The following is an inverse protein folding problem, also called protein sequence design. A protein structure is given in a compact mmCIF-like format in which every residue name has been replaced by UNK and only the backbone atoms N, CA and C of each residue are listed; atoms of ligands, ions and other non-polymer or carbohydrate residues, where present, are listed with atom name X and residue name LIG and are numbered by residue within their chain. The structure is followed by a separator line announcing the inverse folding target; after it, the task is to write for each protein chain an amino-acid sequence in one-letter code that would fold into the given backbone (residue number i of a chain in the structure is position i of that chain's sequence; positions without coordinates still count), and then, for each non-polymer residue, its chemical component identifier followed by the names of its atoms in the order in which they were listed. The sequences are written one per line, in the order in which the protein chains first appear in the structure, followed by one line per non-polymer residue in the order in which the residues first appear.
data_IF_652263820123
#
_entry.id   IF_652263820123
#
_cell.length_a   1.000
_cell.length_b   1.000
_cell.length_c   1.000
_cell.angle_alpha   90.00
_cell.angle_beta   90.00
_cell.angle_gamma   90.00
#
_symmetry.space_group_name_H-M   'P 1'
#
loop_
_entity.id
_entity.type
_entity.pdbx_description
1 polymer ?
#
# COMPACT_ATOMS: atom_id res chain seq x y z
N UNK A 1 -32.16 -0.19 60.83
CA UNK A 1 -32.23 -1.08 59.80
C UNK A 1 -31.68 0.42 58.53
N UNK A 2 -30.32 -0.40 58.72
CA UNK A 2 -29.57 0.59 57.72
C UNK A 2 -28.64 -0.55 56.33
N UNK A 3 -29.76 -0.35 55.06
CA UNK A 3 -29.54 -0.94 53.66
C UNK A 3 -28.55 -0.62 52.48
N UNK A 4 -27.22 -1.15 52.97
CA UNK A 4 -26.15 -0.86 52.21
C UNK A 4 -26.37 -1.54 50.76
N UNK A 5 -25.93 -0.20 50.21
CA UNK A 5 -26.33 -0.60 48.53
C UNK A 5 -24.82 -0.71 48.43
N UNK A 6 -23.98 -1.97 47.78
CA UNK A 6 -23.30 -2.47 46.96
C UNK A 6 -23.32 -1.63 45.98
N UNK A 7 -22.68 -0.85 45.22
CA UNK A 7 -22.48 -0.77 43.70
C UNK A 7 -21.60 -1.26 43.55
N UNK A 8 -22.00 -2.20 42.30
CA UNK A 8 -21.24 -3.54 41.57
C UNK A 8 -20.78 -1.95 40.39
N UNK A 9 -19.48 -1.56 40.50
CA UNK A 9 -18.44 -1.29 39.62
C UNK A 9 -18.37 -1.86 38.40
N UNK A 10 -19.52 -2.41 37.47
CA UNK A 10 -18.53 -2.62 36.21
C UNK A 10 -17.71 -2.14 35.56
N UNK A 11 -16.47 -3.17 35.35
CA UNK A 11 -15.55 -2.55 33.87
C UNK A 11 -16.31 -2.07 32.96
N UNK A 12 -17.20 -0.85 32.63
CA UNK A 12 -17.44 -0.85 30.84
C UNK A 12 -16.14 -1.01 30.36
N UNK A 13 -16.41 -2.59 29.48
CA UNK A 13 -15.39 -2.62 28.60
C UNK A 13 -15.46 -1.92 27.55
N UNK A 14 -14.84 -0.78 27.51
CA UNK A 14 -14.62 0.10 26.41
C UNK A 14 -14.69 -0.02 25.21
N UNK A 15 -15.89 -0.50 24.64
CA UNK A 15 -15.31 -1.34 22.77
C UNK A 15 -14.59 0.24 22.29
N UNK A 16 -13.08 0.13 22.00
CA UNK A 16 -12.31 1.04 21.49
C UNK A 16 -12.93 0.53 19.84
N UNK A 17 -13.90 0.91 18.87
CA UNK A 17 -13.32 0.76 17.48
C UNK A 17 -12.55 0.78 16.79
N UNK A 18 -12.14 0.27 16.07
CA UNK A 18 -10.52 0.31 14.83
C UNK A 18 -9.21 -0.27 16.15
N UNK A 19 -9.02 -1.11 16.23
CA UNK A 19 -8.04 -1.64 16.85
C UNK A 19 -6.98 -2.06 15.58
N UNK A 20 -7.68 -2.30 14.67
CA UNK A 20 -6.24 -2.41 13.16
C UNK A 20 -5.83 -0.91 13.22
N UNK A 21 -6.38 0.17 13.14
CA UNK A 21 -5.50 1.36 13.02
C UNK A 21 -4.75 1.96 13.82
N UNK A 22 -5.15 1.15 15.27
CA UNK A 22 -4.47 1.75 16.63
C UNK A 22 -3.16 0.48 16.17
N UNK A 23 -3.14 -0.62 15.90
CA UNK A 23 -2.13 -1.81 15.69
C UNK A 23 -1.25 -0.91 14.49
N UNK A 24 -1.61 -0.42 13.11
CA UNK A 24 -0.92 0.07 12.76
C UNK A 24 -0.17 1.37 12.95
N UNK A 25 -1.00 2.28 13.87
CA UNK A 25 -0.21 3.65 14.28
C UNK A 25 0.83 2.89 15.15
N UNK A 26 0.69 2.05 16.31
CA UNK A 26 1.30 2.06 17.50
C UNK A 26 3.05 0.82 16.73
N UNK A 27 2.54 0.12 15.22
CA UNK A 27 3.72 -0.39 14.91
C UNK A 27 4.69 0.51 14.14
N UNK A 28 3.90 1.45 13.20
CA UNK A 28 4.92 2.90 12.85
C UNK A 28 5.49 3.09 13.82
N UNK A 29 4.95 3.58 14.74
CA UNK A 29 5.44 4.71 16.16
C UNK A 29 7.05 3.63 16.63
N UNK A 30 6.72 2.34 16.95
CA UNK A 30 7.94 1.55 17.53
C UNK A 30 8.97 1.12 16.43
N UNK A 31 8.57 1.21 15.04
CA UNK A 31 9.71 0.95 14.04
C UNK A 31 10.36 2.28 13.89
N UNK A 32 9.68 3.64 14.17
CA UNK A 32 10.88 4.94 13.81
C UNK A 32 11.30 4.33 15.30
N UNK A 33 10.89 4.17 16.33
CA UNK A 33 12.23 4.65 17.51
C UNK A 33 12.52 3.50 17.74
N UNK A 34 12.80 2.20 17.74
CA UNK A 34 13.42 1.16 17.90
C UNK A 34 13.73 0.49 16.68
N UNK A 35 13.52 0.88 15.15
CA UNK A 35 14.09 -0.16 14.58
C UNK A 35 12.89 -1.43 14.15
N UNK A 36 12.77 -1.44 12.88
CA UNK A 36 11.80 -2.67 12.04
C UNK A 36 12.34 -3.88 13.35
N UNK A 37 14.09 -4.25 12.81
CA UNK A 37 14.37 -5.82 13.62
C UNK A 37 13.85 -5.96 14.65
N UNK A 38 14.19 -4.92 16.03
CA UNK A 38 13.70 -4.65 17.52
C UNK A 38 12.73 -4.32 17.87
N UNK A 39 11.65 -4.67 17.28
CA UNK A 39 10.17 -4.51 17.53
C UNK A 39 9.37 -5.46 17.16
N UNK A 40 9.02 -6.30 18.59
CA UNK A 40 8.24 -7.11 18.38
C UNK A 40 6.34 -7.24 18.31
N UNK A 41 5.80 -8.35 17.50
CA UNK A 41 4.24 -8.12 18.08
C UNK A 41 3.72 -8.17 19.32
N UNK A 42 4.18 -8.92 20.23
CA UNK A 42 3.71 -8.29 22.12
C UNK A 42 3.99 -6.73 22.16
N UNK A 43 5.33 -6.14 21.79
CA UNK A 43 5.02 -4.60 22.10
C UNK A 43 4.70 -4.21 21.12
N UNK A 44 4.16 -4.29 20.28
CA UNK A 44 2.98 -3.50 18.94
C UNK A 44 1.61 -3.84 19.96
N UNK A 45 1.18 -4.85 20.16
CA UNK A 45 -0.03 -5.11 21.11
C UNK A 45 -0.72 -4.30 21.90
N UNK A 46 0.89 -4.28 22.90
CA UNK A 46 1.06 -3.75 24.26
C UNK A 46 0.83 -2.20 23.95
N UNK A 47 1.03 -1.22 23.01
CA UNK A 47 1.45 -0.28 22.59
C UNK A 47 -0.08 0.18 22.51
N UNK A 48 -0.79 -0.71 21.38
CA UNK A 48 -2.08 -0.42 20.39
C UNK A 48 -3.58 -0.55 21.76
N UNK A 49 -3.12 -1.20 22.81
CA UNK A 49 -4.10 -1.26 23.95
C UNK A 49 -4.83 -3.11 23.67
N UNK A 50 -4.28 -3.70 22.88
CA UNK A 50 -5.18 -4.94 22.34
C UNK A 50 -3.98 -6.44 23.27
N UNK A 51 -4.82 -7.55 22.90
CA UNK A 51 -3.52 -8.72 23.02
C UNK A 51 -3.10 -9.44 21.37
N UNK A 52 -1.56 -9.56 21.60
CA UNK A 52 -1.00 -10.59 20.47
C UNK A 52 -2.09 -11.26 19.75
N UNK A 53 -2.99 -12.29 20.56
CA UNK A 53 -4.22 -12.65 19.89
C UNK A 53 -5.32 -11.72 19.00
N UNK A 54 -5.19 -10.61 19.19
CA UNK A 54 -6.13 -9.46 18.67
C UNK A 54 -4.82 -9.50 17.30
N UNK A 55 -3.45 -9.29 17.62
CA UNK A 55 -2.98 -8.67 16.53
C UNK A 55 -3.13 -9.78 14.96
N UNK A 56 -2.88 -10.96 15.72
CA UNK A 56 -2.79 -12.41 14.58
C UNK A 56 -4.11 -12.25 13.89
N UNK A 57 -5.39 -11.74 14.84
CA UNK A 57 -6.54 -11.94 13.86
C UNK A 57 -6.64 -10.31 12.87
N UNK A 58 -5.86 -9.52 12.47
CA UNK A 58 -5.76 -8.95 11.76
C UNK A 58 -4.50 -9.07 10.72
N UNK A 59 -3.60 -9.72 11.24
CA UNK A 59 -1.83 -9.67 10.35
C UNK A 59 -1.19 -10.88 10.63
N UNK A 60 -0.85 -11.47 9.56
CA UNK A 60 -0.40 -12.81 9.84
C UNK A 60 1.28 -12.39 10.64
N UNK A 61 1.45 -11.22 9.94
CA UNK A 61 2.97 -11.00 10.91
C UNK A 61 3.55 -9.31 10.89
N UNK A 62 4.15 -8.96 11.58
CA UNK A 62 4.44 -7.56 11.77
C UNK A 62 4.94 -6.72 10.48
N UNK A 63 5.73 -7.53 9.46
CA UNK A 63 5.75 -7.14 8.05
C UNK A 63 4.45 -6.99 7.66
N UNK A 64 3.74 -7.86 6.96
CA UNK A 64 2.20 -7.06 6.39
C UNK A 64 1.43 -5.75 7.04
N UNK A 65 1.93 -5.61 8.35
CA UNK A 65 1.28 -4.18 8.62
C UNK A 65 1.67 -3.19 7.82
N UNK A 66 3.30 -3.17 7.10
CA UNK A 66 3.66 -2.11 6.10
C UNK A 66 3.10 -2.46 4.76
N UNK A 67 2.31 -3.59 4.82
CA UNK A 67 2.00 -3.65 3.54
C UNK A 67 0.48 -4.07 3.12
N UNK A 68 -0.18 -3.40 4.23
CA UNK A 68 -1.59 -4.23 4.70
C UNK A 68 -2.79 -3.32 3.38
N UNK A 69 -2.12 -2.47 3.02
CA UNK A 69 -3.15 -1.80 1.60
C UNK A 69 -2.69 -2.43 0.20
N UNK A 70 -1.63 -3.23 0.20
CA UNK A 70 -1.21 -3.47 -0.84
C UNK A 70 -2.03 -4.91 -2.06
N UNK A 71 -3.08 -5.28 -1.09
CA UNK A 71 -3.80 -6.08 -1.62
C UNK A 71 -5.31 -5.05 -2.45
N UNK A 72 -5.68 -4.00 -1.74
CA UNK A 72 -6.61 -3.07 -2.34
C UNK A 72 -5.98 -2.31 -3.07
N UNK A 73 -5.13 -2.06 -3.38
CA UNK A 73 -4.17 -1.49 -4.29
C UNK A 73 -3.97 -1.82 -5.78
N UNK A 74 -3.72 -3.31 -5.49
CA UNK A 74 -3.37 -4.26 -7.00
C UNK A 74 -5.09 -3.97 -7.14
N UNK A 75 -6.01 -4.48 -6.14
CA UNK A 75 -7.39 -4.73 -7.27
C UNK A 75 -8.00 -3.39 -7.90
N UNK A 76 -7.77 -2.44 -6.92
CA UNK A 76 -7.99 -1.05 -8.01
C UNK A 76 -7.07 -0.81 -9.21
N UNK A 77 -6.08 -1.21 -9.16
CA UNK A 77 -5.11 -1.26 -10.49
C UNK A 77 -5.90 -2.27 -11.55
N UNK A 78 -6.24 -3.60 -11.22
CA UNK A 78 -6.39 -4.32 -11.79
C UNK A 78 -8.11 -3.78 -12.27
N UNK A 79 -8.98 -3.40 -11.27
CA UNK A 79 -10.12 -2.90 -12.08
C UNK A 79 -10.29 -1.69 -13.33
N UNK A 80 -9.42 -1.14 -12.45
CA UNK A 80 -9.28 0.25 -13.80
C UNK A 80 -8.74 -0.23 -15.04
N UNK A 81 -7.53 -1.19 -15.15
CA UNK A 81 -7.33 -1.71 -16.39
C UNK A 81 -8.49 -2.33 -17.11
N UNK A 82 -9.30 -3.48 -16.06
CA UNK A 82 -10.06 -3.84 -16.47
C UNK A 82 -11.50 -2.55 -17.37
N UNK A 83 -11.96 -1.48 -16.60
CA UNK A 83 -12.85 -0.50 -16.77
C UNK A 83 -12.15 0.16 -17.99
N UNK A 84 -11.30 0.17 -18.46
CA UNK A 84 -10.68 1.21 -19.66
C UNK A 84 -11.56 1.06 -20.79
N UNK A 85 -11.45 1.88 -21.50
CA UNK A 85 -12.30 2.05 -22.83
C UNK A 85 -11.79 0.70 -23.44
N UNK A 86 -13.12 0.43 -24.30
CA UNK A 86 -12.79 -0.74 -25.37
C UNK A 86 -11.00 -1.13 -26.16
N UNK A 87 -11.36 0.48 -26.74
CA UNK A 87 -10.42 0.88 -27.79
C UNK A 87 -9.03 1.07 -27.11
N UNK A 88 -8.80 1.10 -26.12
CA UNK A 88 -7.44 1.68 -25.37
C UNK A 88 -5.93 0.62 -25.37
N UNK A 89 -5.25 1.36 -25.84
CA UNK A 89 -4.17 0.46 -26.10
C UNK A 89 -3.58 -0.01 -24.10
N UNK A 90 -2.40 -1.05 -24.62
CA UNK A 90 -2.03 -1.58 -23.17
C UNK A 90 -1.68 -0.33 -22.80
N UNK A 91 -1.03 0.64 -22.59
CA UNK A 91 -0.50 1.45 -21.65
C UNK A 91 -1.53 2.79 -21.36
N UNK A 92 -2.42 2.63 -22.26
CA UNK A 92 -3.72 3.64 -22.00
C UNK A 92 -4.49 3.21 -21.01
N UNK A 93 -4.76 1.34 -21.20
CA UNK A 93 -5.15 0.76 -20.05
C UNK A 93 -4.56 0.86 -18.55
N UNK A 94 -3.18 0.82 -18.99
CA UNK A 94 -2.22 0.89 -17.84
C UNK A 94 -2.50 2.63 -16.90
N UNK A 95 -2.44 2.95 -17.94
CA UNK A 95 -2.94 4.70 -17.46
C UNK A 95 -4.08 5.14 -16.62
N UNK A 96 -4.84 4.62 -16.96
CA UNK A 96 -6.13 4.37 -16.17
C UNK A 96 -5.66 3.87 -14.79
N UNK A 97 -4.79 3.25 -14.72
CA UNK A 97 -4.63 1.90 -13.08
C UNK A 97 -3.68 3.19 -12.51
N UNK A 98 -2.63 4.19 -13.14
CA UNK A 98 -1.84 4.64 -12.57
C UNK A 98 -3.06 5.84 -12.09
N UNK A 99 -3.44 6.85 -12.84
CA UNK A 99 -4.89 7.28 -12.56
C UNK A 99 -5.60 7.17 -11.30
N UNK A 100 -6.05 5.72 -11.29
CA UNK A 100 -6.78 5.23 -9.96
C UNK A 100 -6.11 5.32 -8.48
N UNK A 101 -4.67 4.80 -8.60
CA UNK A 101 -3.69 4.93 -7.28
C UNK A 101 -3.49 6.28 -6.80
N UNK A 102 -3.82 7.91 -8.09
CA UNK A 102 -3.92 8.93 -7.12
C UNK A 102 -5.32 9.23 -6.09
N UNK A 103 -6.12 8.34 -6.30
CA UNK A 103 -7.36 8.66 -5.49
C UNK A 103 -7.01 7.93 -4.13
N UNK A 104 -5.97 6.90 -3.52
CA UNK A 104 -5.66 6.49 -2.85
C UNK A 104 -4.13 7.08 -2.08
N UNK A 105 -3.49 7.47 -2.86
CA UNK A 105 -1.97 8.18 -2.68
C UNK A 105 -2.23 9.71 -2.13
N UNK A 106 -2.71 9.49 -1.03
CA UNK A 106 -3.32 11.06 -0.11
C UNK A 106 -2.28 11.50 0.82
N UNK A 107 -2.45 10.80 2.09
CA UNK A 107 -1.45 10.81 2.94
C UNK A 107 0.42 11.04 2.73
N UNK A 108 0.66 11.78 2.59
CA UNK A 108 2.25 11.84 2.07
C UNK A 108 3.57 11.65 3.07
N UNK A 109 2.77 12.31 4.26
CA UNK A 109 3.70 12.02 5.34
C UNK A 109 3.67 10.50 5.98
N UNK A 110 2.36 10.05 6.01
CA UNK A 110 2.32 8.34 6.33
C UNK A 110 3.29 7.62 5.45
N UNK A 111 3.27 7.58 3.64
CA UNK A 111 4.00 7.34 2.88
C UNK A 111 5.34 7.29 2.91
N UNK A 112 5.82 8.51 3.75
CA UNK A 112 7.35 8.63 3.48
C UNK A 112 7.78 8.19 4.39
N UNK A 113 7.15 8.34 5.95
CA UNK A 113 7.30 7.46 7.24
C UNK A 113 7.21 5.76 6.69
N UNK A 114 6.25 5.24 6.43
CA UNK A 114 6.74 3.65 5.91
C UNK A 114 7.69 3.90 4.94
N UNK A 115 7.89 4.71 3.84
CA UNK A 115 9.11 3.94 3.14
C UNK A 115 10.39 4.07 3.94
N UNK A 116 10.51 4.74 4.57
CA UNK A 116 12.09 5.27 5.33
C UNK A 116 11.93 3.95 6.28
N UNK A 117 11.01 3.48 6.75
CA UNK A 117 11.06 1.95 7.43
C UNK A 117 11.45 1.27 6.72
N UNK A 118 10.73 0.79 5.53
CA UNK A 118 11.02 -0.23 4.07
C UNK A 118 12.81 -0.55 3.91
N UNK A 119 13.35 1.28 3.84
CA UNK A 119 14.65 1.09 3.36
C UNK A 119 15.39 0.83 4.24
N UNK A 120 15.09 1.02 5.27
CA UNK A 120 15.81 0.21 6.78
C UNK A 120 16.08 -1.19 6.88
N UNK A 121 15.58 -2.01 6.24
CA UNK A 121 15.48 -3.26 6.29
C UNK A 121 15.37 -3.89 5.39
N UNK A 122 16.44 -4.76 5.22
CA UNK A 122 16.51 -5.55 3.72
C UNK A 122 15.55 -6.67 3.63
N UNK A 123 14.98 -7.50 4.37
CA UNK A 123 13.63 -8.09 5.07
C UNK A 123 12.39 -7.76 3.50
N UNK A 124 12.31 -5.95 4.51
CA UNK A 124 11.15 -5.22 3.80
C UNK A 124 11.47 -5.41 2.42
N UNK A 125 12.40 -4.79 1.85
CA UNK A 125 12.31 -3.94 0.70
C UNK A 125 12.83 -5.23 -0.42
N UNK A 126 13.12 -6.58 0.24
CA UNK A 126 12.60 -8.04 -0.56
C UNK A 126 10.91 -8.28 -1.00
N UNK A 127 10.35 -8.07 0.61
CA UNK A 127 8.84 -8.30 0.55
C UNK A 127 8.15 -6.82 -0.41
N UNK A 128 8.98 -5.81 -1.08
CA UNK A 128 8.64 -4.47 -1.45
C UNK A 128 8.86 -5.08 -3.38
N UNK A 129 9.69 -5.81 -3.08
CA UNK A 129 10.18 -6.11 -4.87
C UNK A 129 9.10 -7.42 -5.08
N UNK A 130 8.45 -8.21 -3.98
CA UNK A 130 8.12 -9.80 -4.52
C UNK A 130 6.82 -8.95 -4.86
N UNK A 131 6.11 -7.70 -4.07
CA UNK A 131 4.69 -7.46 -4.38
C UNK A 131 4.56 -6.86 -5.42
N UNK A 132 5.39 -5.65 -5.86
CA UNK A 132 5.57 -5.11 -7.12
C UNK A 132 5.50 -6.36 -7.92
N UNK A 133 6.56 -7.16 -8.28
CA UNK A 133 6.46 -8.49 -9.21
C UNK A 133 4.67 -9.37 -9.31
N UNK A 134 4.46 -9.29 -8.06
CA UNK A 134 2.77 -9.86 -7.96
C UNK A 134 1.91 -8.50 -8.81
N UNK A 135 2.21 -7.28 -8.50
CA UNK A 135 1.41 -6.44 -9.00
C UNK A 135 0.77 -6.34 -10.80
N UNK A 136 2.44 -6.74 -11.13
CA UNK A 136 2.52 -6.66 -12.46
C UNK A 136 2.02 -7.83 -13.16
N UNK A 137 2.25 -8.77 -12.69
CA UNK A 137 1.50 -10.16 -12.98
C UNK A 137 0.23 -9.96 -13.02
N UNK A 138 -0.56 -9.42 -12.37
CA UNK A 138 -1.74 -9.00 -11.95
C UNK A 138 -2.83 -7.84 -13.34
N UNK A 139 -2.11 -7.17 -13.50
CA UNK A 139 -2.06 -6.28 -13.88
C UNK A 139 -1.80 -6.71 -15.50
N UNK A 140 -0.74 -7.61 -15.56
CA UNK A 140 -1.05 -8.62 -17.32
C UNK A 140 -1.90 -9.35 -17.17
N UNK A 141 -2.29 -10.08 -16.34
CA UNK A 141 -3.81 -10.98 -16.22
C UNK A 141 -4.90 -9.77 -16.64
N UNK A 142 -4.59 -8.84 -16.30
CA UNK A 142 -6.32 -8.45 -16.82
C UNK A 142 -6.24 -7.56 -18.33
N UNK A 143 -4.75 -7.03 -18.70
CA UNK A 143 -4.71 -6.67 -19.92
C UNK A 143 -5.04 -7.70 -21.11
N UNK A 144 -4.50 -9.26 -20.47
CA UNK A 144 -4.84 -10.73 -21.25
C UNK A 144 -6.25 -10.99 -21.08
N UNK A 145 -6.90 -10.80 -20.14
CA UNK A 145 -8.83 -10.79 -19.92
C UNK A 145 -9.43 -9.60 -21.04
N UNK A 146 -8.35 -8.55 -21.18
CA UNK A 146 -9.04 -7.76 -22.32
C UNK A 146 -8.32 -8.07 -23.55
N UNK A 147 -8.03 -9.19 -24.09
CA UNK A 147 -7.79 -9.74 -25.28
C UNK A 147 -6.03 -9.15 -25.77
N UNK A 148 -5.33 -8.76 -25.02
CA UNK A 148 -4.33 -8.16 -25.19
C UNK A 148 -3.41 -9.54 -25.72
N UNK A 149 -2.70 -9.63 -26.35
CA UNK A 149 -1.55 -11.04 -26.37
C UNK A 149 -0.20 -10.40 -25.75
N UNK A 150 0.70 -11.96 -25.82
CA UNK A 150 1.97 -12.02 -25.14
C UNK A 150 2.86 -11.27 -26.62
N UNK A 151 3.73 -10.97 -26.45
CA UNK A 151 4.60 -10.56 -24.87
C UNK A 151 3.96 -9.17 -24.25
N UNK A 152 2.84 -8.41 -24.99
CA UNK A 152 2.55 -6.87 -25.11
C UNK A 152 1.75 -6.77 -23.85
N UNK A 153 1.31 -7.67 -23.17
CA UNK A 153 0.68 -7.20 -21.85
C UNK A 153 1.60 -7.69 -20.97
N UNK A 154 2.66 -8.69 -20.68
CA UNK A 154 3.86 -8.46 -19.35
C UNK A 154 4.75 -7.54 -20.25
N UNK A 155 4.70 -6.61 -21.07
CA UNK A 155 5.87 -6.07 -21.19
C UNK A 155 5.04 -4.25 -20.97
N UNK A 156 3.34 -3.85 -21.24
CA UNK A 156 2.73 -3.27 -20.97
C UNK A 156 2.92 -3.25 -19.54
N UNK A 157 2.35 -3.89 -18.46
CA UNK A 157 2.07 -4.43 -17.10
C UNK A 157 3.42 -3.83 -16.63
N UNK A 158 4.35 -4.39 -16.62
CA UNK A 158 6.20 -4.30 -16.11
C UNK A 158 6.68 -2.79 -16.51
N UNK A 159 6.43 -2.44 -17.53
CA UNK A 159 6.44 -0.30 -17.32
C UNK A 159 5.56 0.08 -16.87
N UNK A 160 4.28 -0.10 -16.69
CA UNK A 160 3.22 0.38 -15.72
C UNK A 160 3.64 0.42 -14.07
N UNK A 161 4.34 -0.52 -14.11
CA UNK A 161 5.30 -1.11 -12.77
C UNK A 161 6.19 -0.04 -12.56
N UNK A 162 7.11 0.34 -13.65
CA UNK A 162 7.75 1.09 -13.27
C UNK A 162 7.45 2.08 -13.49
N UNK A 163 6.76 3.16 -13.68
CA UNK A 163 6.16 4.26 -13.92
C UNK A 163 5.66 4.49 -12.53
N UNK A 164 4.80 3.68 -11.48
CA UNK A 164 4.11 3.30 -10.49
C UNK A 164 5.46 3.54 -9.22
N UNK A 165 6.71 2.92 -10.06
CA UNK A 165 7.69 2.85 -8.50
C UNK A 165 8.42 4.00 -9.03
N UNK A 166 8.66 4.79 -9.90
CA UNK A 166 9.34 5.83 -10.20
C UNK A 166 8.36 7.36 -9.56
N UNK A 167 7.31 7.44 -10.09
CA UNK A 167 6.14 8.10 -9.65
C UNK A 167 6.15 7.88 -8.26
N UNK A 168 6.18 7.07 -7.48
CA UNK A 168 5.74 7.12 -6.29
C UNK A 168 7.01 7.40 -5.14
N UNK A 169 8.36 7.64 -6.11
CA UNK A 169 9.56 7.81 -5.16
C UNK A 169 9.69 8.97 -5.34
N UNK A 170 9.38 10.19 -6.65
CA UNK A 170 9.24 11.10 -7.05
C UNK A 170 8.37 12.27 -6.03
N UNK A 171 7.22 11.49 -6.01
CA UNK A 171 5.98 11.87 -5.12
C UNK A 171 6.70 12.41 -3.46
N UNK A 172 6.82 11.21 -2.88
CA UNK A 172 7.12 11.04 -1.71
C UNK A 172 8.64 11.87 -1.45
N UNK A 173 9.50 12.05 -2.41
CA UNK A 173 10.85 12.82 -2.37
C UNK A 173 10.57 14.39 -1.09
N UNK A 174 11.37 14.61 -0.75
CA UNK A 174 11.47 16.17 0.23
C UNK A 174 11.28 17.13 -1.02
N UNK A 175 10.63 18.53 -0.55
CA UNK A 175 9.82 19.08 -1.26
C UNK A 175 9.04 19.23 -2.36
N UNK A 176 9.09 17.66 -2.94
CA UNK A 176 7.45 17.75 -3.33
C UNK A 176 6.13 18.45 -2.96
N UNK A 177 5.73 18.89 -3.93
CA UNK A 177 4.23 19.43 -3.82
C UNK A 177 3.35 19.26 -4.38
N UNK A 178 3.80 18.74 -5.83
CA UNK A 178 3.05 17.92 -6.78
C UNK A 178 2.38 16.55 -6.16
N UNK A 179 0.65 16.38 -6.74
CA UNK A 179 0.19 15.08 -6.72
C UNK A 179 1.10 13.89 -7.28
N UNK A 180 0.43 12.62 -6.96
CA UNK A 180 0.90 11.22 -7.23
C UNK A 180 0.62 10.81 -8.57
N UNK A 181 -0.99 11.20 -9.27
CA UNK A 181 -0.95 11.20 -10.30
C UNK A 181 -0.65 12.29 -11.58
N UNK A 182 -0.08 13.48 -11.23
CA UNK A 182 0.08 14.47 -12.38
C UNK A 182 1.43 13.88 -12.91
N UNK A 183 2.49 13.44 -11.40
CA UNK A 183 3.59 13.05 -11.61
C UNK A 183 3.57 11.53 -12.32
N UNK A 184 2.52 10.89 -12.22
CA UNK A 184 2.50 9.44 -12.97
C UNK A 184 2.38 10.00 -14.27
N UNK A 185 1.79 10.68 -15.04
CA UNK A 185 0.88 10.92 -16.35
C UNK A 185 1.80 11.46 -16.70
N UNK A 186 3.07 12.42 -16.46
CA UNK A 186 4.39 12.85 -16.77
C UNK A 186 5.22 11.76 -17.26
N UNK A 187 5.13 11.05 -16.28
CA UNK A 187 6.43 9.89 -16.74
C UNK A 187 5.57 8.63 -17.47
N UNK A 188 4.68 8.44 -17.83
CA UNK A 188 3.87 7.56 -18.77
C UNK A 188 3.84 8.48 -20.20
N UNK A 189 4.14 9.53 -20.47
CA UNK A 189 4.43 10.31 -21.75
C UNK A 189 5.80 10.68 -21.65
N UNK A 190 6.65 10.65 -20.98
CA UNK A 190 8.09 10.37 -21.41
C UNK A 190 8.63 8.72 -21.31
N UNK A 191 7.98 7.91 -20.83
CA UNK A 191 7.98 6.76 -21.44
C UNK A 191 7.83 5.92 -22.78
N UNK A 192 6.81 6.95 -23.51
CA UNK A 192 6.49 7.02 -24.90
C UNK A 192 7.34 7.47 -25.39
N UNK A 193 7.97 8.59 -24.96
CA UNK A 193 9.24 9.15 -25.76
C UNK A 193 10.07 9.14 -25.67
N UNK A 194 10.68 7.95 -24.82
CA UNK A 194 12.51 7.58 -24.49
C UNK A 194 11.86 5.70 -25.47
N UNK A 195 10.99 5.61 -26.03
CA UNK A 195 10.75 4.39 -26.84
C UNK A 195 10.48 4.76 -28.10
N UNK A 196 10.43 6.12 -28.86
CA UNK A 196 10.33 6.76 -29.88
C UNK A 196 11.45 6.54 -30.85
N UNK A 197 11.89 6.12 -32.57
CA UNK A 197 13.11 6.38 -32.64
C UNK A 197 13.31 7.40 -33.02
N UNK A 198 14.29 7.83 -32.74
CA UNK A 198 15.09 9.50 -32.99
C UNK A 198 15.37 9.49 -34.63
#
# INVERSE_FOLDING_TARGET
MSSTVIKYHEPMTRWQPDARGRLEQAAMELYLERGFGQTTVAQIAERAGVTERTFFRYFADKREMLFAGSEHLKQLMVDAVAGAPPAATPLEAVGAALDAVGTVFVDLDHSRTRQTVIDSDSSLQERELIKRDRLATAIAEALRARGIGEPAASLAAQAGVGVFHVAFVTWIAPGNARSYADIARELLVELRDVSRPR
#
